data_IF_810428554799
#
_entry.id   IF_810428554799
#
_cell.length_a   1.000
_cell.length_b   1.000
_cell.length_c   1.000
_cell.angle_alpha   90.00
_cell.angle_beta   90.00
_cell.angle_gamma   90.00
#
_symmetry.space_group_name_H-M   'P 1'
#
loop_
_entity.id
_entity.type
_entity.pdbx_description
1 polymer ?
#
# COMPACT_ATOMS: atom_id res chain seq x y z
N UNK A 1 40.57 -35.64 -91.46
CA UNK A 1 40.21 -34.08 -92.00
C UNK A 1 39.22 -33.85 -91.38
N UNK A 2 39.53 -32.31 -91.52
CA UNK A 2 38.89 -31.17 -90.59
C UNK A 2 38.53 -30.09 -89.52
N UNK A 3 39.69 -29.81 -89.39
CA UNK A 3 39.10 -28.23 -88.28
C UNK A 3 38.01 -27.80 -89.31
N UNK A 4 37.50 -26.54 -88.54
CA UNK A 4 38.02 -25.61 -87.50
C UNK A 4 36.97 -25.02 -86.73
N UNK A 5 37.79 -23.73 -85.95
CA UNK A 5 37.50 -22.37 -85.12
C UNK A 5 36.60 -22.09 -84.82
N UNK A 6 36.34 -21.89 -83.43
CA UNK A 6 36.12 -20.01 -83.17
C UNK A 6 36.12 -19.97 -81.85
N UNK A 7 36.83 -19.12 -81.47
CA UNK A 7 36.29 -18.27 -79.77
C UNK A 7 36.02 -16.88 -80.01
N UNK A 8 35.49 -16.77 -79.29
CA UNK A 8 35.21 -14.94 -78.86
C UNK A 8 35.70 -14.86 -77.63
N UNK A 9 36.53 -13.43 -77.45
CA UNK A 9 36.37 -13.24 -76.47
C UNK A 9 35.56 -12.05 -75.94
N UNK A 10 34.76 -12.70 -74.81
CA UNK A 10 34.13 -11.82 -74.31
C UNK A 10 34.67 -10.92 -72.64
N UNK A 11 34.88 -10.05 -73.25
CA UNK A 11 34.98 -9.10 -71.74
C UNK A 11 33.98 -8.69 -70.47
N UNK A 12 33.97 -9.28 -69.42
CA UNK A 12 33.10 -9.45 -68.26
C UNK A 12 34.00 -8.21 -67.26
N UNK A 13 33.23 -7.25 -68.03
CA UNK A 13 33.67 -6.11 -66.55
C UNK A 13 32.95 -6.65 -65.30
N UNK A 14 33.48 -7.08 -64.08
CA UNK A 14 33.54 -6.94 -62.76
C UNK A 14 32.47 -5.88 -62.30
N UNK A 15 31.36 -5.30 -61.82
CA UNK A 15 30.99 -4.30 -60.75
C UNK A 15 31.56 -4.39 -59.73
N UNK A 16 32.10 -2.89 -59.37
CA UNK A 16 32.38 -2.88 -58.26
C UNK A 16 31.84 -2.64 -57.50
N UNK A 17 31.19 -3.31 -56.05
CA UNK A 17 30.30 -3.64 -55.48
C UNK A 17 30.66 -2.75 -54.08
N UNK A 18 30.59 -1.19 -54.20
CA UNK A 18 30.27 -0.55 -53.33
C UNK A 18 29.29 -0.71 -51.78
N UNK A 19 29.78 -1.83 -51.03
CA UNK A 19 29.52 -1.62 -49.44
C UNK A 19 29.22 -0.43 -49.00
N UNK A 20 28.22 -0.06 -49.00
CA UNK A 20 27.70 1.35 -48.14
C UNK A 20 28.03 0.92 -46.73
N UNK A 21 28.90 0.81 -46.13
CA UNK A 21 28.96 0.21 -44.43
C UNK A 21 28.12 1.43 -43.73
N UNK A 22 26.68 0.90 -43.83
CA UNK A 22 25.58 1.84 -43.05
C UNK A 22 25.92 1.13 -41.52
N UNK A 23 26.86 2.03 -40.89
CA UNK A 23 26.66 1.61 -39.31
C UNK A 23 25.07 2.01 -38.72
N UNK A 24 24.62 1.41 -38.55
CA UNK A 24 23.38 1.17 -37.96
C UNK A 24 23.24 1.00 -36.46
N UNK A 25 23.37 2.68 -36.07
CA UNK A 25 23.83 2.99 -34.69
C UNK A 25 22.42 2.72 -34.26
N UNK A 26 21.79 1.54 -33.79
CA UNK A 26 20.76 1.46 -32.72
C UNK A 26 21.05 1.83 -31.00
N UNK A 27 20.45 3.41 -31.11
CA UNK A 27 20.36 4.10 -30.14
C UNK A 27 19.48 3.01 -29.18
N UNK A 28 19.93 2.35 -28.17
CA UNK A 28 19.26 1.72 -27.01
C UNK A 28 18.40 2.94 -26.37
N UNK A 29 17.60 3.95 -26.38
CA UNK A 29 16.90 4.39 -25.69
C UNK A 29 16.67 3.53 -24.52
N UNK A 30 17.05 4.03 -23.41
CA UNK A 30 16.70 3.87 -21.74
C UNK A 30 15.44 4.25 -21.78
N UNK A 31 14.40 3.53 -22.17
CA UNK A 31 13.31 3.77 -21.61
C UNK A 31 12.97 3.72 -19.59
N UNK A 32 13.02 4.62 -19.20
CA UNK A 32 12.79 4.44 -17.97
C UNK A 32 11.11 3.66 -18.03
N UNK A 33 10.75 2.19 -17.91
CA UNK A 33 9.33 1.79 -17.48
C UNK A 33 8.78 1.97 -16.24
N UNK A 34 8.21 2.79 -15.96
CA UNK A 34 7.59 3.47 -14.71
C UNK A 34 6.67 2.15 -14.19
N UNK A 35 6.77 1.83 -13.34
CA UNK A 35 5.81 0.49 -12.47
C UNK A 35 4.33 1.40 -12.35
N UNK A 36 3.49 -0.07 -12.59
CA UNK A 36 2.19 0.09 -13.01
C UNK A 36 1.78 0.27 -11.48
N UNK A 37 0.46 0.76 -11.04
CA UNK A 37 -0.36 0.63 -9.87
C UNK A 37 0.35 -0.66 -8.91
N UNK A 38 -0.22 -1.73 -9.88
CA UNK A 38 -0.61 -3.16 -9.49
C UNK A 38 0.88 -3.59 -9.19
N UNK A 39 2.01 -3.22 -9.82
CA UNK A 39 3.15 -3.38 -9.71
C UNK A 39 3.94 -2.90 -8.24
N UNK A 40 3.65 -1.63 -8.34
CA UNK A 40 3.85 -1.10 -6.62
C UNK A 40 3.10 -1.57 -5.66
N UNK A 41 2.24 -1.80 -5.53
CA UNK A 41 1.25 -2.34 -4.45
C UNK A 41 1.78 -3.86 -4.55
N UNK A 42 2.03 -5.22 -5.28
CA UNK A 42 2.66 -6.00 -5.29
C UNK A 42 4.25 -5.54 -4.37
N UNK A 43 5.02 -4.74 -4.79
CA UNK A 43 6.12 -4.37 -3.89
C UNK A 43 6.12 -4.00 -2.69
N UNK A 44 5.19 -3.50 -2.19
CA UNK A 44 4.64 -2.64 -1.15
C UNK A 44 4.22 -4.52 -0.32
N UNK A 45 3.55 -5.13 -0.40
CA UNK A 45 3.12 -6.57 0.27
C UNK A 45 3.81 -7.18 -0.41
N UNK A 46 5.37 -7.29 -0.43
CA UNK A 46 6.17 -8.75 -0.74
C UNK A 46 7.33 -8.65 0.27
N UNK A 47 7.35 -7.73 1.31
CA UNK A 47 8.57 -7.16 2.28
C UNK A 47 8.13 -8.49 2.96
N UNK A 48 9.40 -8.83 3.26
CA UNK A 48 9.86 -10.15 3.91
C UNK A 48 9.40 -9.00 5.73
N UNK A 49 8.95 -9.89 6.32
CA UNK A 49 8.75 -9.32 7.84
C UNK A 49 8.60 -10.37 9.40
N UNK A 50 9.66 -10.42 10.43
CA UNK A 50 9.75 -11.45 11.24
C UNK A 50 8.68 -11.65 11.44
N UNK A 51 8.65 -12.72 12.22
CA UNK A 51 7.00 -13.23 12.79
C UNK A 51 7.67 -13.84 14.31
N UNK A 52 7.12 -13.46 14.94
CA UNK A 52 6.01 -12.38 15.13
C UNK A 52 5.92 -11.09 15.02
N UNK A 53 5.66 -10.41 14.67
CA UNK A 53 5.87 -9.00 14.16
C UNK A 53 6.26 -8.44 15.87
N UNK A 54 7.23 -7.97 16.12
CA UNK A 54 7.09 -6.85 17.01
C UNK A 54 6.93 -5.07 16.64
N UNK A 55 6.04 -4.17 17.00
CA UNK A 55 6.06 -3.42 17.14
C UNK A 55 5.97 -2.58 17.57
N UNK A 56 6.86 -0.89 17.91
CA UNK A 56 7.85 -0.67 19.32
C UNK A 56 6.12 -0.16 19.87
N UNK A 57 7.11 0.06 21.65
CA UNK A 57 6.28 0.31 22.30
C UNK A 57 6.30 1.81 22.73
N UNK A 58 4.88 2.26 22.77
CA UNK A 58 4.49 4.07 23.13
C UNK A 58 6.10 4.65 23.75
N UNK A 59 6.57 5.51 23.94
CA UNK A 59 7.51 6.52 24.23
C UNK A 59 7.01 7.36 24.75
N UNK A 60 5.82 8.53 24.62
CA UNK A 60 5.40 9.19 25.12
C UNK A 60 3.85 9.28 25.06
N UNK A 61 3.31 9.56 26.09
CA UNK A 61 1.35 9.49 26.13
C UNK A 61 0.78 10.57 26.17
N UNK A 62 1.52 11.90 25.47
CA UNK A 62 0.92 13.51 25.60
C UNK A 62 2.42 14.52 24.82
N UNK A 63 1.47 15.53 24.62
CA UNK A 63 2.02 15.97 23.45
C UNK A 63 2.26 15.65 22.22
N UNK A 64 1.69 14.68 21.67
CA UNK A 64 1.50 14.10 20.43
C UNK A 64 1.34 14.76 19.32
N UNK A 65 2.22 14.52 17.94
CA UNK A 65 1.55 15.75 16.79
C UNK A 65 1.45 14.85 15.71
N UNK A 66 -0.20 14.97 15.04
CA UNK A 66 -0.35 14.57 13.63
C UNK A 66 0.43 15.13 13.04
N UNK A 67 1.05 14.05 12.01
CA UNK A 67 2.19 14.54 10.36
C UNK A 67 1.64 14.40 9.10
N UNK A 68 1.13 14.52 8.37
CA UNK A 68 0.84 14.75 7.16
C UNK A 68 -0.07 13.06 6.89
N UNK A 69 -1.14 13.49 7.74
CA UNK A 69 -2.63 12.30 8.13
C UNK A 69 -2.02 11.19 9.29
N UNK A 70 -0.92 11.07 9.19
CA UNK A 70 0.21 9.89 10.11
C UNK A 70 0.05 10.16 11.85
N UNK A 71 -0.04 9.38 12.55
CA UNK A 71 -0.04 9.47 13.85
C UNK A 71 1.39 9.87 14.47
N UNK A 72 2.16 10.56 15.68
CA UNK A 72 2.88 10.19 16.19
C UNK A 72 3.06 8.95 16.59
N UNK A 73 4.54 8.49 16.18
CA UNK A 73 5.16 6.83 15.97
C UNK A 73 5.60 6.68 17.72
N UNK A 74 5.75 7.98 18.41
CA UNK A 74 5.97 7.80 19.75
C UNK A 74 4.83 7.66 20.73
N UNK A 75 3.92 8.31 20.01
CA UNK A 75 2.46 8.36 21.10
C UNK A 75 1.84 6.72 20.68
N UNK A 76 1.65 6.67 19.31
CA UNK A 76 0.84 5.45 18.58
C UNK A 76 1.52 4.73 17.51
N UNK A 77 2.49 3.73 18.02
CA UNK A 77 3.30 2.99 17.04
C UNK A 77 2.31 1.89 16.92
N UNK A 78 0.90 1.25 17.01
CA UNK A 78 0.34 0.54 16.42
C UNK A 78 0.21 -0.59 17.47
N UNK A 79 -0.18 -0.23 18.36
CA UNK A 79 -0.22 -1.47 19.36
C UNK A 79 -1.54 -2.48 18.65
N UNK A 80 -1.06 -3.85 18.83
CA UNK A 80 -1.98 -5.22 18.56
C UNK A 80 -2.23 -6.29 19.49
N UNK A 81 -3.16 -6.96 19.80
CA UNK A 81 -3.53 -7.92 20.68
C UNK A 81 -2.66 -8.93 20.29
N UNK A 82 -1.80 -9.27 21.41
CA UNK A 82 -0.73 -10.53 21.36
C UNK A 82 -1.26 -11.94 21.43
N UNK A 83 -2.40 -12.05 20.99
CA UNK A 83 -2.90 -13.41 20.46
C UNK A 83 -4.27 -13.37 19.66
N UNK A 84 -3.97 -12.29 18.58
CA UNK A 84 -4.41 -12.71 17.60
C UNK A 84 -3.63 -13.39 16.45
N UNK A 85 -5.02 -13.76 15.71
CA UNK A 85 -4.35 -14.38 14.56
C UNK A 85 -5.31 -14.27 13.13
N UNK A 86 -4.49 -14.96 12.12
CA UNK A 86 -5.36 -14.65 10.72
C UNK A 86 -6.76 -15.61 10.79
N UNK A 87 -6.83 -16.39 11.64
CA UNK A 87 -8.21 -17.20 11.41
C UNK A 87 -9.05 -16.36 12.51
N UNK A 88 -9.04 -16.03 13.73
CA UNK A 88 -9.72 -15.20 14.67
C UNK A 88 -10.55 -13.73 13.25
N UNK A 89 -9.39 -13.42 12.96
CA UNK A 89 -9.60 -11.70 12.50
C UNK A 89 -10.62 -12.03 11.20
N UNK A 90 -10.17 -13.32 10.70
CA UNK A 90 -11.34 -13.53 8.93
C UNK A 90 -12.82 -14.34 9.69
N UNK A 91 -13.02 -14.22 10.95
CA UNK A 91 -14.45 -14.61 11.64
C UNK A 91 -15.75 -13.60 11.21
N UNK A 92 -16.87 -14.09 11.26
CA UNK A 92 -17.55 -12.65 10.56
C UNK A 92 -17.84 -12.44 12.38
N UNK A 93 -17.58 -11.06 12.58
CA UNK A 93 -17.99 -10.32 13.41
C UNK A 93 -17.13 -9.90 14.39
N UNK A 94 -15.96 -10.24 14.53
CA UNK A 94 -14.55 -10.22 15.09
C UNK A 94 -14.12 -9.14 15.24
N UNK A 95 -14.33 -7.91 14.75
CA UNK A 95 -14.35 -6.41 14.84
C UNK A 95 -15.32 -6.31 16.00
N UNK A 96 -16.43 -6.60 16.08
CA UNK A 96 -17.84 -5.88 16.58
C UNK A 96 -17.23 -6.62 18.16
N UNK A 97 -16.56 -8.22 17.96
CA UNK A 97 -16.80 -8.49 19.52
C UNK A 97 -15.52 -8.45 20.04
N UNK A 98 -14.40 -7.77 19.91
CA UNK A 98 -13.52 -7.19 20.42
C UNK A 98 -13.04 -5.18 20.48
N UNK A 99 -14.32 -5.02 19.88
CA UNK A 99 -14.41 -3.54 19.83
C UNK A 99 -14.50 -2.69 21.27
N UNK A 100 -13.53 -2.19 22.02
CA UNK A 100 -14.02 -1.64 23.23
C UNK A 100 -13.46 -0.21 23.70
N UNK A 101 -13.54 1.30 23.05
CA UNK A 101 -12.87 2.33 23.36
C UNK A 101 -13.55 3.36 24.04
N UNK A 102 -13.83 3.22 25.16
CA UNK A 102 -14.63 4.63 26.08
C UNK A 102 -14.82 5.89 25.17
N UNK A 103 -15.84 6.27 25.95
CA UNK A 103 -15.69 7.90 25.56
C UNK A 103 -14.54 9.00 26.53
N UNK A 104 -14.06 7.95 27.67
CA UNK A 104 -12.91 8.89 28.64
C UNK A 104 -11.83 8.54 27.61
N UNK A 105 -11.56 7.31 27.21
CA UNK A 105 -10.48 7.16 26.28
C UNK A 105 -10.37 8.14 25.05
N UNK A 106 -11.44 8.33 24.01
CA UNK A 106 -11.72 9.54 23.21
C UNK A 106 -11.33 10.62 23.79
N UNK A 107 -11.17 10.99 24.43
CA UNK A 107 -11.48 12.11 25.36
C UNK A 107 -10.17 12.28 25.89
N UNK A 108 -9.07 11.52 26.00
CA UNK A 108 -7.61 11.01 26.53
C UNK A 108 -6.60 11.18 25.64
N UNK A 109 -6.99 10.56 24.32
CA UNK A 109 -6.46 10.07 23.02
C UNK A 109 -6.60 12.17 22.25
N UNK A 110 -7.53 13.12 22.37
CA UNK A 110 -7.74 14.34 21.43
C UNK A 110 -6.60 15.06 22.25
N UNK A 111 -6.92 14.88 23.81
CA UNK A 111 -5.87 15.42 24.78
C UNK A 111 -4.65 15.15 24.32
N UNK A 112 -4.35 13.84 24.23
CA UNK A 112 -2.75 13.84 24.05
C UNK A 112 -2.29 14.25 22.98
N UNK A 113 -3.07 14.41 21.91
CA UNK A 113 -2.75 15.52 20.85
C UNK A 113 -2.91 17.07 20.70
N UNK A 114 -3.36 17.59 22.05
CA UNK A 114 -3.74 18.84 21.87
C UNK A 114 -4.88 19.40 21.34
N UNK A 115 -5.68 18.26 21.14
CA UNK A 115 -7.26 19.16 20.61
C UNK A 115 -7.85 18.68 21.32
N UNK A 116 -9.34 20.01 21.66
CA UNK A 116 -10.10 19.87 21.86
C UNK A 116 -11.42 18.38 21.82
N UNK A 117 -11.93 18.21 23.15
CA UNK A 117 -13.09 17.42 22.75
C UNK A 117 -14.66 18.30 23.52
N UNK A 118 -15.72 17.88 22.87
CA UNK A 118 -16.07 17.11 21.88
C UNK A 118 -15.30 18.24 20.26
N UNK A 119 -14.90 17.29 19.24
CA UNK A 119 -14.61 17.42 18.12
C UNK A 119 -16.02 17.61 17.21
N UNK A 120 -16.20 18.51 16.44
CA UNK A 120 -17.44 19.15 15.40
C UNK A 120 -17.78 17.74 14.67
N UNK A 121 -18.66 17.46 14.46
CA UNK A 121 -19.46 16.20 13.39
C UNK A 121 -19.00 15.89 12.24
N UNK A 122 -17.74 15.19 11.78
CA UNK A 122 -17.36 14.75 10.71
C UNK A 122 -16.01 15.48 10.88
N UNK A 123 -15.38 16.23 11.33
CA UNK A 123 -13.78 16.63 11.12
C UNK A 123 -12.80 15.54 11.94
N UNK A 124 -13.13 15.14 13.29
CA UNK A 124 -11.99 13.74 13.45
C UNK A 124 -12.61 12.26 13.56
N UNK A 125 -12.26 11.21 14.24
CA UNK A 125 -12.20 10.17 14.71
C UNK A 125 -11.13 9.75 15.47
N UNK A 126 -12.16 9.26 16.71
CA UNK A 126 -10.61 8.43 17.29
C UNK A 126 -10.72 7.10 17.25
N UNK A 127 -9.63 6.55 15.92
CA UNK A 127 -9.86 5.50 15.69
C UNK A 127 -8.63 4.78 15.84
N UNK A 128 -8.46 3.59 14.81
CA UNK A 128 -7.26 2.82 15.32
C UNK A 128 -6.41 2.78 14.21
N UNK A 129 -5.32 2.88 14.16
CA UNK A 129 -4.04 3.15 13.66
C UNK A 129 -3.61 1.28 12.68
N UNK A 130 -3.58 0.39 13.51
CA UNK A 130 -3.83 -1.03 13.22
C UNK A 130 -5.36 -0.88 13.39
N UNK A 131 -6.06 -1.35 12.20
CA UNK A 131 -7.59 -1.62 12.51
C UNK A 131 -7.57 -2.70 13.65
N UNK A 132 -9.01 -2.98 13.94
CA UNK A 132 -9.23 -4.17 14.76
C UNK A 132 -9.39 -5.24 13.83
N UNK A 133 -9.90 -5.15 12.46
CA UNK A 133 -9.67 -6.10 11.57
C UNK A 133 -8.35 -6.84 11.33
N UNK A 134 -7.46 -6.12 11.35
CA UNK A 134 -5.91 -6.27 11.32
C UNK A 134 -5.29 -7.13 13.11
N UNK A 135 -5.80 -7.12 13.50
CA UNK A 135 -5.82 -7.21 15.38
C UNK A 135 -5.19 -6.32 15.91
N UNK A 136 -5.44 -4.99 15.79
CA UNK A 136 -4.94 -3.88 16.06
C UNK A 136 -5.58 -3.75 17.95
N UNK A 137 -5.16 -3.19 18.56
CA UNK A 137 -5.50 -3.40 20.11
C UNK A 137 -6.50 -1.91 20.29
N UNK A 138 -6.97 -1.76 21.52
CA UNK A 138 -8.00 -0.60 21.86
C UNK A 138 -6.70 0.58 22.39
N UNK A 139 -5.69 -0.18 22.83
CA UNK A 139 -4.67 0.73 23.88
C UNK A 139 -4.53 2.25 23.14
N UNK A 140 -4.30 2.93 24.07
CA UNK A 140 -4.14 4.56 23.03
C UNK A 140 -3.13 4.57 22.81
N UNK A 141 -1.89 3.63 22.69
CA UNK A 141 -0.88 3.14 21.90
C UNK A 141 -1.13 2.83 20.56
N UNK A 142 -2.47 2.41 19.84
CA UNK A 142 -3.05 2.05 18.72
C UNK A 142 -4.50 3.50 18.40
N UNK A 143 -4.61 4.05 19.06
CA UNK A 143 -5.79 5.19 18.82
C UNK A 143 -4.99 6.60 18.99
N UNK A 144 -5.70 7.46 17.36
CA UNK A 144 -5.03 8.58 16.88
C UNK A 144 -6.37 9.44 17.12
N UNK A 145 -6.46 10.66 16.88
CA UNK A 145 -7.20 11.51 16.06
C UNK A 145 -7.41 11.75 14.66
N UNK A 146 -8.06 10.65 13.82
CA UNK A 146 -7.70 10.76 12.53
C UNK A 146 -8.69 12.03 11.74
N UNK A 147 -8.02 12.54 11.00
CA UNK A 147 -8.50 13.81 10.16
C UNK A 147 -9.17 13.33 9.29
N UNK A 148 -10.39 13.72 8.94
CA UNK A 148 -11.33 13.77 7.78
C UNK A 148 -10.69 14.50 6.19
N UNK A 149 -9.70 15.75 6.69
CA UNK A 149 -9.33 16.52 5.58
C UNK A 149 -7.95 17.06 6.18
N UNK A 150 -7.02 17.38 5.50
CA UNK A 150 -6.72 17.51 4.42
C UNK A 150 -6.75 15.74 3.39
N UNK A 151 -7.54 15.47 2.53
CA UNK A 151 -7.36 14.11 1.79
C UNK A 151 -5.83 13.66 1.61
N UNK A 152 -5.95 12.45 2.14
CA UNK A 152 -7.00 11.12 1.94
C UNK A 152 -6.94 11.32 3.60
N UNK A 153 -7.87 10.71 4.21
CA UNK A 153 -8.27 11.03 5.70
C UNK A 153 -9.00 9.91 5.79
N UNK A 154 -9.83 10.07 6.88
CA UNK A 154 -10.02 8.64 7.53
C UNK A 154 -10.90 7.72 6.79
N UNK A 155 -12.22 8.12 5.67
CA UNK A 155 -12.95 7.39 4.99
C UNK A 155 -11.75 6.95 3.39
N UNK A 156 -10.55 7.52 3.25
CA UNK A 156 -9.42 7.05 2.67
C UNK A 156 -8.79 5.45 3.00
N UNK A 157 -8.52 5.77 4.45
CA UNK A 157 -8.07 4.80 4.98
C UNK A 157 -8.86 3.76 5.26
N UNK A 158 -10.29 4.03 5.78
CA UNK A 158 -11.14 3.26 5.00
C UNK A 158 -11.07 1.99 4.69
N UNK A 159 -10.52 2.34 3.30
CA UNK A 159 -10.74 1.89 1.92
C UNK A 159 -9.02 1.09 1.89
N UNK A 160 -8.21 1.37 2.69
CA UNK A 160 -6.76 1.01 3.30
C UNK A 160 -7.30 -0.47 3.93
N UNK A 161 -7.56 -0.40 5.27
CA UNK A 161 -7.76 -1.39 6.47
C UNK A 161 -8.67 -2.08 5.15
N UNK A 162 -10.04 -2.28 4.66
CA UNK A 162 -10.84 -3.13 4.10
C UNK A 162 -10.03 -3.89 2.83
N UNK A 163 -9.03 -2.99 2.21
CA UNK A 163 -8.75 -3.81 1.16
C UNK A 163 -7.74 -4.95 2.00
N UNK A 164 -6.33 -4.25 2.70
CA UNK A 164 -5.51 -5.28 3.31
C UNK A 164 -6.43 -6.56 4.40
N UNK A 165 -7.40 -6.45 5.07
CA UNK A 165 -8.02 -7.47 5.60
C UNK A 165 -8.48 -8.52 4.48
N UNK A 166 -9.02 -8.43 3.44
CA UNK A 166 -9.63 -8.72 2.25
C UNK A 166 -8.14 -9.53 1.87
N UNK A 167 -6.85 -8.89 1.58
CA UNK A 167 -5.77 -9.42 0.87
C UNK A 167 -5.22 -10.49 1.75
N UNK A 168 -5.26 -10.43 3.29
CA UNK A 168 -4.56 -11.32 4.42
C UNK A 168 -5.80 -12.31 4.67
N UNK A 169 -7.22 -12.30 4.41
CA UNK A 169 -8.23 -13.66 4.68
C UNK A 169 -8.29 -13.91 3.18
N UNK A 170 -7.89 -13.65 2.17
CA UNK A 170 -7.39 -13.95 1.24
C UNK A 170 -5.87 -15.37 0.98
N UNK A 171 -5.30 -14.90 1.98
CA UNK A 171 -4.26 -15.38 1.62
C UNK A 171 -3.02 -14.91 0.47
N UNK A 172 -3.15 -13.78 0.40
CA UNK A 172 -2.21 -13.03 -0.36
C UNK A 172 -1.55 -12.73 -0.04
N UNK A 173 -2.00 -11.44 1.26
CA UNK A 173 -0.49 -11.08 2.37
C UNK A 173 -0.61 -11.63 3.32
N UNK A 174 0.78 -11.79 4.25
CA UNK A 174 0.78 -12.44 5.64
C UNK A 174 0.23 -11.05 6.31
N UNK A 175 -0.26 -11.36 7.32
CA UNK A 175 -0.98 -10.60 8.33
C UNK A 175 0.13 -9.74 8.95
N UNK A 176 1.39 -10.21 9.38
CA UNK A 176 2.39 -9.42 9.87
C UNK A 176 2.70 -8.21 8.71
N UNK A 177 2.88 -8.38 7.57
CA UNK A 177 3.13 -7.36 6.56
C UNK A 177 2.16 -6.36 6.48
N UNK A 178 0.31 -6.68 6.49
CA UNK A 178 -0.28 -5.93 6.47
C UNK A 178 -0.52 -4.81 7.47
N UNK A 179 -0.08 -5.43 9.10
CA UNK A 179 0.25 -4.94 10.66
C UNK A 179 1.48 -3.61 10.33
N UNK A 180 2.33 -4.26 9.64
CA UNK A 180 3.51 -3.42 9.47
C UNK A 180 2.79 -2.38 8.36
N UNK A 181 2.84 -2.85 7.37
CA UNK A 181 2.35 -1.27 6.43
C UNK A 181 1.49 -0.43 6.34
N UNK A 182 0.59 -0.84 7.46
CA UNK A 182 -0.44 0.27 7.89
C UNK A 182 0.03 1.16 8.68
N UNK A 183 0.52 0.60 10.16
CA UNK A 183 1.37 0.98 11.09
C UNK A 183 2.37 2.01 10.83
N UNK A 184 2.41 1.86 9.73
CA UNK A 184 4.18 2.94 9.09
C UNK A 184 3.64 3.73 8.06
N UNK A 185 3.24 3.79 7.31
CA UNK A 185 2.35 4.47 6.27
C UNK A 185 1.24 3.89 5.63
N UNK A 186 0.05 3.74 5.71
CA UNK A 186 -0.46 3.18 4.93
C UNK A 186 -1.06 4.35 3.72
N UNK A 187 -1.15 5.23 3.57
CA UNK A 187 -0.70 5.80 1.94
C UNK A 187 -0.20 5.66 0.89
N UNK A 188 0.81 4.87 1.08
CA UNK A 188 1.32 3.93 -0.54
C UNK A 188 0.27 3.20 -0.64
N UNK A 189 -0.62 2.47 0.13
CA UNK A 189 -1.76 1.50 -0.43
C UNK A 189 -2.61 1.87 -1.16
N UNK A 190 -3.17 3.10 -0.51
CA UNK A 190 -4.37 3.94 -1.12
C UNK A 190 -4.16 4.59 -2.41
N UNK A 191 -3.01 5.19 -2.23
CA UNK A 191 -2.22 5.76 -3.86
C UNK A 191 -2.39 4.83 -5.20
N UNK A 192 -1.53 3.14 -4.36
CA UNK A 192 -1.72 1.78 -5.11
C UNK A 192 -2.99 1.42 -5.69
N UNK A 193 -4.09 1.51 -4.81
CA UNK A 193 -5.63 1.04 -5.23
C UNK A 193 -6.26 1.46 -6.58
N UNK A 194 -6.63 0.50 -7.59
CA UNK A 194 -7.15 0.72 -8.74
C UNK A 194 -8.23 1.59 -8.27
N UNK A 195 -8.79 2.05 -9.66
CA UNK A 195 -9.61 2.80 -9.41
C UNK A 195 -11.17 1.86 -9.14
N UNK A 196 -10.82 0.53 -10.18
CA UNK A 196 -11.74 -0.79 -9.79
C UNK A 196 -12.05 -1.17 -8.74
N UNK A 197 -10.64 -1.54 -7.92
CA UNK A 197 -10.90 -1.62 -6.51
C UNK A 197 -11.07 -1.02 -5.68
N UNK A 198 -11.26 0.40 -5.67
CA UNK A 198 -11.82 1.40 -4.90
C UNK A 198 -13.80 1.43 -5.12
N UNK A 199 -13.83 0.57 -6.52
CA UNK A 199 -15.19 1.07 -6.97
C UNK A 199 -15.85 -0.52 -5.96
N UNK A 200 -15.12 -1.06 -6.30
CA UNK A 200 -15.75 -2.62 -5.59
C UNK A 200 -15.80 -2.63 -4.25
N UNK A 201 -14.77 -1.60 -3.38
CA UNK A 201 -14.49 -1.65 -2.04
C UNK A 201 -16.15 -0.66 -1.42
N UNK A 202 -16.07 0.50 -2.04
CA UNK A 202 -17.13 1.38 -2.10
C UNK A 202 -18.47 0.99 -1.86
N UNK A 203 -18.61 -0.26 -3.16
CA UNK A 203 -19.78 -1.25 -3.25
C UNK A 203 -20.14 -2.57 -2.21
N UNK A 204 -18.87 -3.16 -1.80
CA UNK A 204 -18.95 -4.32 -0.93
C UNK A 204 -19.20 -3.69 0.72
N UNK A 205 -18.49 -2.57 0.91
CA UNK A 205 -18.46 -1.58 2.26
C UNK A 205 -19.81 -0.25 1.92
N UNK A 206 -20.71 -0.39 1.31
CA UNK A 206 -21.81 0.75 1.53
C UNK A 206 -22.46 0.58 2.76
N UNK A 207 -22.84 -0.34 3.35
CA UNK A 207 -24.00 -0.61 4.18
C UNK A 207 -23.08 -1.07 5.81
N UNK A 208 -21.91 -0.84 5.60
CA UNK A 208 -20.60 -0.84 6.87
C UNK A 208 -20.25 0.55 7.09
N UNK A 209 -20.77 1.57 6.56
CA UNK A 209 -20.32 3.03 6.76
C UNK A 209 -21.26 3.71 7.98
N UNK A 210 -22.42 2.96 8.46
CA UNK A 210 -23.65 3.42 9.53
C UNK A 210 -23.26 3.22 10.89
#
# INVERSE_FOLDING_TARGET
MRFPRNLPFYKIALPILFIVGGAMLIAFSLQTVSLTKTQRMRALLSVSVPTPLALPLPQKTAQCVVKDGLPDVNCTPGAIFSMTTKEAICTVGYSASVRNVSVNTKEAVYQAYGLSYPQPSGDYEVDHLVPLELGGSNDSANLFPEAAEPRPGFREKDLVENYLHQEVCANRVALAVAQRQIATDWRPVYQNLTDAEIRELKQQYANWAQ
#
